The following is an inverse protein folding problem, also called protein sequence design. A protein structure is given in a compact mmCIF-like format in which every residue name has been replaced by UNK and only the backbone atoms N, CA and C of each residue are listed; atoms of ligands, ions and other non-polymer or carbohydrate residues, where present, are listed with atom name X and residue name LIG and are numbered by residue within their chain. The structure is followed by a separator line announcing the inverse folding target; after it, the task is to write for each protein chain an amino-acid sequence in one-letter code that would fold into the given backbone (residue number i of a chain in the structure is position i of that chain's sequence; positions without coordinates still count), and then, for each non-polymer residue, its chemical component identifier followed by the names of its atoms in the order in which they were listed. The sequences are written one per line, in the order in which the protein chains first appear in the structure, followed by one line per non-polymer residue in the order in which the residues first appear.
data_IF_564489616751
#
_entry.id   IF_564489616751
#
_cell.length_a   1.000
_cell.length_b   1.000
_cell.length_c   1.000
_cell.angle_alpha   90.00
_cell.angle_beta   90.00
_cell.angle_gamma   90.00
#
_symmetry.space_group_name_H-M   'P 1'
#
loop_
_entity.id
_entity.type
_entity.pdbx_description
1 polymer ?
#
# COMPACT_ATOMS: atom_id res chain seq x y z
N UNK A 1 39.83 -17.28 -35.11
CA UNK A 1 38.65 -16.47 -34.56
C UNK A 1 38.87 -15.26 -34.72
N UNK A 2 38.88 -14.74 -36.16
CA UNK A 2 39.11 -12.84 -35.83
C UNK A 2 37.47 -12.05 -36.03
N UNK A 3 36.89 -11.58 -34.71
CA UNK A 3 35.60 -10.43 -34.75
C UNK A 3 35.94 -9.33 -36.04
N UNK A 4 35.03 -9.33 -36.43
CA UNK A 4 34.58 -8.01 -37.49
C UNK A 4 33.60 -7.31 -36.92
N UNK A 5 33.98 -6.21 -36.46
CA UNK A 5 32.66 -5.02 -35.92
C UNK A 5 33.00 -4.04 -37.07
N UNK A 6 31.79 -3.59 -38.08
CA UNK A 6 31.10 -3.13 -38.88
C UNK A 6 31.07 -1.30 -37.94
N UNK A 7 31.62 -0.91 -38.22
CA UNK A 7 31.64 0.85 -37.25
C UNK A 7 30.84 1.79 -38.44
N UNK A 8 29.44 1.32 -38.53
CA UNK A 8 28.63 2.05 -39.68
C UNK A 8 28.64 3.39 -39.14
N UNK A 9 29.06 4.59 -39.57
CA UNK A 9 28.69 5.68 -39.09
C UNK A 9 27.22 6.25 -39.75
N UNK A 10 26.06 6.09 -38.86
CA UNK A 10 24.93 6.16 -39.07
C UNK A 10 24.84 7.98 -38.46
N UNK A 11 24.29 8.43 -39.52
CA UNK A 11 23.99 10.20 -39.66
C UNK A 11 22.27 10.26 -39.53
N UNK A 12 21.80 10.52 -38.12
CA UNK A 12 20.73 10.66 -38.11
C UNK A 12 20.35 12.26 -38.57
N UNK A 13 19.94 12.42 -39.82
CA UNK A 13 19.61 13.18 -40.51
C UNK A 13 17.93 13.57 -40.29
N UNK A 14 17.62 14.26 -39.89
CA UNK A 14 16.20 15.13 -40.03
C UNK A 14 15.91 15.07 -40.71
N UNK A 15 14.96 14.56 -41.98
CA UNK A 15 14.73 14.87 -43.49
C UNK A 15 13.52 15.49 -43.40
N UNK A 16 12.72 14.74 -42.65
CA UNK A 16 11.54 15.74 -42.86
C UNK A 16 10.78 15.72 -41.28
N UNK A 17 9.60 16.92 -41.21
CA UNK A 17 9.19 17.25 -39.61
C UNK A 17 7.55 17.27 -40.25
N UNK A 18 6.83 16.04 -40.26
CA UNK A 18 5.79 16.44 -40.73
C UNK A 18 4.49 16.40 -39.20
N UNK A 19 3.95 17.72 -39.46
CA UNK A 19 2.78 18.23 -38.18
C UNK A 19 1.36 17.61 -38.75
N UNK A 20 1.12 16.62 -38.00
CA UNK A 20 -0.58 16.57 -38.40
C UNK A 20 -1.43 16.79 -37.47
N UNK A 21 -2.60 17.23 -37.64
CA UNK A 21 -3.85 17.65 -36.61
C UNK A 21 -4.02 16.04 -35.90
N UNK A 22 -4.70 16.40 -35.00
CA UNK A 22 -5.28 14.88 -34.17
C UNK A 22 -6.29 14.60 -35.06
N UNK A 23 -6.65 13.49 -35.54
CA UNK A 23 -7.85 13.34 -36.31
C UNK A 23 -9.42 13.49 -35.17
N UNK A 24 -10.11 13.93 -35.40
CA UNK A 24 -11.17 13.83 -34.88
C UNK A 24 -12.01 12.57 -33.96
N UNK A 25 -11.99 11.93 -35.12
CA UNK A 25 -12.63 10.20 -35.26
C UNK A 25 -11.76 9.69 -34.16
N UNK A 26 -10.66 10.43 -33.55
CA UNK A 26 -10.13 9.56 -32.59
C UNK A 26 -10.47 10.04 -31.19
N UNK A 27 -11.02 11.30 -31.09
CA UNK A 27 -11.62 11.53 -30.26
C UNK A 27 -12.94 10.81 -29.43
N UNK A 28 -13.62 10.18 -30.49
CA UNK A 28 -14.73 9.65 -30.52
C UNK A 28 -14.39 7.70 -30.26
N UNK A 29 -13.61 7.43 -30.13
CA UNK A 29 -13.03 5.97 -30.27
C UNK A 29 -12.56 5.48 -28.94
N UNK A 30 -13.36 5.44 -28.32
CA UNK A 30 -13.56 5.05 -26.51
C UNK A 30 -13.20 3.31 -26.84
N UNK A 31 -12.38 2.65 -26.50
CA UNK A 31 -12.48 1.38 -26.48
C UNK A 31 -12.99 0.93 -25.07
N UNK A 32 -14.04 0.25 -25.24
CA UNK A 32 -14.99 -0.19 -24.10
C UNK A 32 -14.94 -1.91 -24.28
N UNK A 33 -14.53 -2.78 -23.35
CA UNK A 33 -14.48 -3.73 -23.23
C UNK A 33 -15.74 -5.11 -23.62
N UNK A 34 -15.83 -6.05 -24.46
CA UNK A 34 -17.55 -6.52 -25.06
C UNK A 34 -17.68 -7.25 -23.98
N UNK A 35 -17.16 -7.25 -22.56
CA UNK A 35 -17.68 -8.29 -21.17
C UNK A 35 -17.94 -7.38 -20.52
N UNK A 36 -19.26 -6.64 -20.39
CA UNK A 36 -19.52 -5.74 -18.95
C UNK A 36 -19.55 -6.56 -17.34
N UNK A 37 -18.48 -6.80 -16.72
CA UNK A 37 -18.70 -7.26 -16.04
C UNK A 37 -17.19 -5.91 -15.35
N UNK A 38 -17.87 -5.03 -15.86
CA UNK A 38 -17.50 -3.48 -15.32
C UNK A 38 -17.49 -3.70 -13.49
N UNK A 39 -16.39 -3.94 -12.89
CA UNK A 39 -15.48 -3.70 -11.40
C UNK A 39 -15.20 -2.19 -11.49
N UNK A 40 -16.45 -1.65 -10.66
CA UNK A 40 -15.49 -0.29 -10.32
C UNK A 40 -14.81 0.25 -9.24
N UNK A 41 -14.07 0.58 -9.23
CA UNK A 41 -12.50 1.03 -8.46
C UNK A 41 -13.15 2.08 -7.69
N UNK A 42 -13.28 1.45 -6.15
CA UNK A 42 -13.77 2.41 -5.08
C UNK A 42 -12.02 2.74 -4.29
N UNK A 43 -11.94 3.83 -3.63
CA UNK A 43 -10.65 3.67 -3.14
C UNK A 43 -10.91 4.30 -1.36
N UNK A 44 -10.22 3.40 -0.72
CA UNK A 44 -10.80 3.44 0.78
C UNK A 44 -10.54 4.85 1.24
N UNK A 45 -11.46 4.73 2.52
CA UNK A 45 -10.96 6.26 3.19
C UNK A 45 -9.74 6.26 4.19
N UNK A 46 -8.68 6.96 4.61
CA UNK A 46 -8.03 7.14 5.19
C UNK A 46 -8.19 7.21 6.76
N UNK A 47 -7.99 6.12 7.87
CA UNK A 47 -8.06 6.60 8.89
C UNK A 47 -7.50 6.81 9.86
N UNK A 48 -7.43 8.36 9.84
CA UNK A 48 -6.28 8.85 11.40
C UNK A 48 -5.71 10.17 10.88
N UNK A 49 -6.26 10.18 9.38
CA UNK A 49 -5.98 11.54 8.46
C UNK A 49 -4.55 11.17 7.91
N UNK A 50 -4.01 12.03 7.19
CA UNK A 50 -3.20 12.29 6.02
C UNK A 50 -1.83 11.20 6.34
N UNK A 51 -1.42 11.04 6.55
CA UNK A 51 -0.08 10.44 7.51
C UNK A 51 -0.28 9.06 7.77
N UNK A 52 -1.55 8.55 8.14
CA UNK A 52 -2.60 7.15 8.39
C UNK A 52 -2.29 6.11 7.41
N UNK A 53 -1.29 5.32 7.93
CA UNK A 53 -1.28 3.85 7.12
C UNK A 53 -2.09 2.68 7.16
N UNK A 54 -3.40 2.96 7.42
CA UNK A 54 -4.65 2.67 8.10
C UNK A 54 -5.54 2.99 7.06
N UNK A 55 -7.09 2.43 6.35
CA UNK A 55 -7.51 2.41 5.47
C UNK A 55 -8.68 2.03 6.28
N UNK A 56 -10.48 2.50 5.44
CA UNK A 56 -11.08 1.87 6.02
C UNK A 56 -12.34 1.54 4.90
N UNK A 57 -13.36 1.41 4.50
CA UNK A 57 -14.37 1.16 3.44
C UNK A 57 -15.67 1.00 4.61
N UNK A 58 -16.42 2.06 4.74
CA UNK A 58 -17.30 1.62 5.71
C UNK A 58 -19.24 1.65 4.41
N UNK A 59 -18.87 1.42 3.40
CA UNK A 59 -20.13 1.76 2.48
C UNK A 59 -20.44 0.29 2.00
N UNK A 60 -21.43 -0.26 1.61
CA UNK A 60 -21.57 -1.21 0.69
C UNK A 60 -21.85 -0.73 -0.55
N UNK A 61 -20.13 -1.81 -0.91
CA UNK A 61 -20.60 -1.81 -2.93
C UNK A 61 -20.48 -3.04 -3.22
N UNK A 62 -21.36 -3.34 -4.50
CA UNK A 62 -21.60 -4.02 -4.97
C UNK A 62 -20.80 -3.95 -5.85
N UNK A 63 -19.59 -5.83 -6.44
CA UNK A 63 -19.29 -5.89 -7.47
C UNK A 63 -17.71 -4.84 -8.01
N UNK A 64 -17.33 -4.30 -6.55
CA UNK A 64 -15.80 -3.53 -6.82
C UNK A 64 -14.34 -4.37 -6.76
N UNK A 65 -13.88 -3.22 -6.87
CA UNK A 65 -12.40 -3.39 -6.64
C UNK A 65 -11.94 -2.22 -5.71
N UNK A 66 -11.89 -2.70 -3.72
CA UNK A 66 -11.15 -1.90 -3.32
C UNK A 66 -9.64 -1.68 -3.14
N UNK A 67 -9.48 -0.64 -3.72
CA UNK A 67 -8.46 0.04 -3.57
C UNK A 67 -7.47 1.59 -2.15
N UNK A 68 -6.22 1.10 -2.24
CA UNK A 68 -5.53 1.93 -1.56
C UNK A 68 -4.60 2.73 -2.76
N UNK A 69 -4.15 4.20 -2.42
CA UNK A 69 -3.22 4.52 -2.41
C UNK A 69 -1.39 4.11 -2.80
N UNK A 70 -1.46 3.33 -2.45
CA UNK A 70 -0.04 2.70 -2.22
C UNK A 70 -0.11 1.45 -3.40
N UNK A 71 1.74 1.38 -3.43
CA UNK A 71 2.05 0.31 -4.16
C UNK A 71 2.02 -1.07 -3.50
N UNK A 72 1.74 -2.58 -4.63
CA UNK A 72 0.90 -2.99 -4.31
C UNK A 72 2.48 -3.82 -3.57
N UNK A 73 1.96 -4.59 -2.13
CA UNK A 73 2.73 -5.28 -1.22
C UNK A 73 2.54 -6.52 -0.63
N UNK A 74 2.64 -7.18 0.02
CA UNK A 74 2.50 -9.17 0.89
C UNK A 74 2.17 -7.77 2.17
N UNK A 75 2.51 -6.68 2.44
CA UNK A 75 2.53 -6.64 3.93
C UNK A 75 0.98 -5.82 4.08
N UNK A 76 0.51 -5.42 3.17
CA UNK A 76 -0.92 -4.81 3.30
C UNK A 76 -2.20 -6.04 3.47
N UNK A 77 -2.78 -5.47 4.48
CA UNK A 77 -3.79 -6.65 5.27
C UNK A 77 -5.35 -6.16 4.97
N UNK A 78 -6.58 -7.14 4.47
CA UNK A 78 -7.46 -6.56 4.48
C UNK A 78 -8.54 -7.22 5.39
N UNK A 79 -9.34 -6.95 6.27
CA UNK A 79 -10.46 -7.63 7.04
C UNK A 79 -11.54 -7.45 6.73
N UNK A 80 -12.43 -7.86 6.43
CA UNK A 80 -14.13 -7.74 6.32
C UNK A 80 -14.83 -7.75 7.70
N UNK A 81 -15.46 -6.60 8.14
CA UNK A 81 -16.24 -7.20 9.35
C UNK A 81 -17.85 -7.42 8.55
N UNK A 82 -18.25 -8.54 8.99
CA UNK A 82 -19.79 -9.00 8.69
C UNK A 82 -20.43 -9.20 9.95
N UNK A 83 -21.38 -8.20 10.66
CA UNK A 83 -22.18 -8.56 11.69
C UNK A 83 -21.19 -8.52 12.98
N UNK A 84 -20.14 -8.43 13.20
CA UNK A 84 -18.77 -8.44 14.18
C UNK A 84 -18.24 -9.36 13.87
N UNK A 85 -18.23 -10.25 12.69
CA UNK A 85 -17.51 -11.32 12.63
C UNK A 85 -16.14 -10.90 11.76
N UNK A 86 -14.46 -10.91 12.16
CA UNK A 86 -13.74 -10.70 11.43
C UNK A 86 -13.47 -11.51 9.75
N UNK A 87 -13.39 -11.71 8.88
CA UNK A 87 -12.60 -11.75 7.64
C UNK A 87 -11.73 -11.32 7.12
N UNK A 88 -10.45 -12.06 6.89
CA UNK A 88 -9.12 -11.63 6.19
C UNK A 88 -9.99 -12.13 4.52
N UNK A 89 -9.94 -11.03 3.82
CA UNK A 89 -9.33 -10.43 2.00
C UNK A 89 -8.46 -11.43 1.84
N UNK A 90 -8.32 -12.24 1.33
CA UNK A 90 -7.47 -13.09 0.21
C UNK A 90 -7.73 -12.60 -1.19
N UNK A 91 -8.12 -12.09 -1.50
CA UNK A 91 -8.62 -11.53 -2.79
C UNK A 91 -7.63 -10.58 -3.17
N UNK A 92 -6.27 -10.70 -3.51
CA UNK A 92 -5.51 -9.56 -3.85
C UNK A 92 -5.53 -9.24 -5.40
N UNK A 93 -5.91 -7.82 -5.81
CA UNK A 93 -5.62 -7.85 -7.09
C UNK A 93 -4.46 -6.59 -7.29
N UNK A 94 -4.13 -6.16 -8.20
CA UNK A 94 -2.83 -5.43 -8.36
C UNK A 94 -3.93 -4.30 -9.58
N UNK A 95 -4.29 -3.47 -9.29
CA UNK A 95 -4.73 -2.19 -10.26
C UNK A 95 -3.83 -1.13 -10.75
N UNK A 96 -3.98 -1.16 -12.20
CA UNK A 96 -3.57 -0.22 -12.74
C UNK A 96 -2.18 -0.54 -12.81
N UNK A 97 -1.40 -1.54 -12.24
CA UNK A 97 -0.59 -2.31 -12.35
C UNK A 97 0.96 -1.85 -11.57
N UNK A 98 0.43 -1.29 -10.67
CA UNK A 98 1.22 -0.77 -9.28
C UNK A 98 0.40 -0.20 -7.89
N UNK A 99 -0.94 -0.33 -8.12
CA UNK A 99 -1.82 -0.16 -6.28
C UNK A 99 -2.13 -1.68 -6.00
N UNK A 100 -2.23 -1.58 -4.87
CA UNK A 100 -2.99 -2.74 -3.86
C UNK A 100 -4.64 -2.25 -3.93
N UNK A 101 -5.39 -3.69 -4.16
CA UNK A 101 -6.46 -3.63 -4.53
C UNK A 101 -6.82 -4.96 -3.88
N UNK A 102 -8.26 -5.32 -3.30
CA UNK A 102 -9.28 -6.25 -3.22
C UNK A 102 -10.45 -6.19 -4.20
N UNK A 103 -10.45 -7.69 -4.57
CA UNK A 103 -12.03 -7.98 -5.24
C UNK A 103 -12.64 -8.15 -3.87
N UNK A 104 -13.97 -7.48 -4.13
CA UNK A 104 -14.73 -7.47 -3.18
C UNK A 104 -16.06 -7.83 -3.69
N UNK A 105 -16.39 -8.12 -4.69
CA UNK A 105 -17.68 -8.44 -5.60
C UNK A 105 -18.28 -9.60 -4.98
N UNK A 106 -17.60 -10.59 -4.36
CA UNK A 106 -18.55 -11.65 -3.66
C UNK A 106 -18.62 -11.35 -2.46
N UNK A 107 -18.07 -10.36 -1.66
CA UNK A 107 -17.87 -10.36 -0.28
C UNK A 107 -19.23 -9.59 0.20
N UNK A 108 -19.65 -10.38 1.40
CA UNK A 108 -19.99 -10.14 2.17
C UNK A 108 -19.75 -9.01 3.67
N UNK A 109 -19.85 -7.60 3.57
CA UNK A 109 -19.29 -7.06 4.80
C UNK A 109 -19.73 -5.95 5.13
N UNK A 110 -20.16 -5.45 6.28
CA UNK A 110 -20.31 -4.15 6.95
C UNK A 110 -19.35 -2.66 6.89
N UNK A 111 -17.87 -3.63 6.86
CA UNK A 111 -16.86 -2.56 6.96
C UNK A 111 -15.56 -3.37 6.30
N UNK A 112 -14.60 -2.84 6.01
CA UNK A 112 -13.76 -3.05 5.63
C UNK A 112 -12.91 -2.53 6.13
N UNK A 113 -11.79 -3.12 7.11
CA UNK A 113 -9.94 -2.35 7.47
C UNK A 113 -8.99 -2.73 7.02
N UNK A 114 -8.13 -2.20 5.92
CA UNK A 114 -7.00 -1.83 5.35
C UNK A 114 -5.80 -1.77 6.54
N UNK A 115 -4.72 -2.71 6.94
CA UNK A 115 -3.69 -2.15 7.91
C UNK A 115 -2.45 -2.97 7.50
N UNK A 116 -1.47 -2.29 7.28
CA UNK A 116 -0.12 -2.43 7.06
C UNK A 116 0.57 -3.57 8.52
N UNK A 117 1.07 -4.28 8.37
CA UNK A 117 0.79 -5.50 9.41
C UNK A 117 2.42 -5.22 9.57
N UNK A 118 3.76 -5.04 8.43
CA UNK A 118 4.63 -4.39 8.90
C UNK A 118 5.37 -3.10 9.91
N UNK A 119 3.87 -1.93 9.67
CA UNK A 119 4.08 -1.10 10.76
C UNK A 119 3.57 -1.75 11.88
N UNK A 120 2.61 -2.26 12.28
CA UNK A 120 2.01 -2.77 13.57
C UNK A 120 3.15 -3.32 14.39
N UNK A 121 3.77 -4.62 13.47
CA UNK A 121 4.97 -4.94 14.13
C UNK A 121 5.77 -4.04 14.84
N UNK A 122 5.86 -2.77 13.86
CA UNK A 122 7.85 -2.05 14.06
C UNK A 122 7.38 -1.37 15.34
N UNK A 123 5.66 -0.53 15.28
CA UNK A 123 5.25 -0.29 16.39
C UNK A 123 5.20 -1.00 18.40
N UNK A 124 4.89 -2.18 18.04
CA UNK A 124 5.34 -3.60 18.94
C UNK A 124 6.54 -3.01 19.10
N UNK A 125 7.28 -3.28 18.31
CA UNK A 125 9.19 -3.04 18.65
C UNK A 125 9.51 -1.90 19.31
N UNK A 126 9.07 -0.85 18.94
CA UNK A 126 9.25 0.20 19.71
C UNK A 126 9.00 0.21 21.34
N UNK A 127 7.60 -0.46 21.40
CA UNK A 127 6.92 -0.11 22.50
C UNK A 127 7.91 -1.41 23.55
N UNK A 128 8.27 -2.33 23.03
CA UNK A 128 9.03 -3.38 23.80
C UNK A 128 10.63 -2.57 24.01
N UNK A 129 11.20 -2.09 23.26
CA UNK A 129 12.27 -1.10 23.68
C UNK A 129 12.26 -0.38 24.29
N UNK A 130 11.24 0.77 24.75
CA UNK A 130 10.72 1.90 25.33
C UNK A 130 10.53 0.84 26.71
N UNK A 131 9.83 0.08 26.53
CA UNK A 131 10.01 -0.65 28.28
C UNK A 131 11.27 -1.37 29.11
N UNK A 132 12.05 -1.72 27.94
CA UNK A 132 13.26 -2.39 28.35
C UNK A 132 13.88 -1.40 28.74
N UNK A 133 14.13 0.25 28.30
CA UNK A 133 15.22 0.86 28.44
C UNK A 133 14.31 1.55 30.19
N UNK A 134 13.26 1.70 30.16
CA UNK A 134 12.28 2.03 31.71
C UNK A 134 13.17 1.56 32.51
N UNK A 135 12.61 -0.10 32.08
CA UNK A 135 13.53 -0.90 33.63
C UNK A 135 14.95 -0.86 33.67
N UNK A 136 15.72 -0.80 32.83
CA UNK A 136 17.04 -0.40 33.02
C UNK A 136 17.19 0.93 33.50
N UNK A 137 16.59 2.23 33.87
CA UNK A 137 17.17 3.20 33.80
C UNK A 137 16.22 3.18 35.04
N UNK A 138 15.05 2.30 36.10
CA UNK A 138 14.48 2.38 37.40
C UNK A 138 15.63 1.57 38.13
N UNK A 139 16.50 0.21 37.36
CA UNK A 139 17.31 -0.38 38.15
C UNK A 139 18.84 0.43 38.20
N UNK A 140 18.80 1.27 37.44
CA UNK A 140 19.94 1.99 38.05
C UNK A 140 19.64 3.18 38.54
N UNK A 141 18.43 3.90 38.92
CA UNK A 141 18.11 4.89 40.03
C UNK A 141 18.30 3.84 41.24
N UNK A 142 17.67 2.84 40.99
CA UNK A 142 17.75 1.74 42.86
C UNK A 142 18.66 1.67 43.08
N UNK A 143 19.62 1.33 42.25
CA UNK A 143 21.16 0.97 42.55
C UNK A 143 21.92 2.04 43.23
N UNK A 144 21.97 3.37 42.39
CA UNK A 144 22.34 4.53 42.73
C UNK A 144 21.97 5.00 44.29
N UNK A 145 20.50 4.75 44.53
CA UNK A 145 20.15 5.05 45.76
C UNK A 145 20.50 4.45 46.85
N UNK A 146 20.48 2.97 46.38
CA UNK A 146 21.08 1.84 47.70
C UNK A 146 22.99 1.93 48.07
N UNK A 147 23.55 2.75 46.98
CA UNK A 147 24.96 2.62 47.47
C UNK A 147 24.83 4.31 47.93
N UNK A 148 24.07 5.22 47.85
CA UNK A 148 24.15 6.54 48.45
C UNK A 148 23.54 6.18 49.76
N UNK A 149 22.84 5.75 50.39
CA UNK A 149 22.09 4.99 51.58
C UNK A 149 23.58 4.41 52.27
N UNK A 150 24.13 3.57 51.88
CA UNK A 150 25.18 2.68 52.02
C UNK A 150 26.62 3.67 52.25
N UNK A 151 26.90 4.53 52.06
CA UNK A 151 28.61 5.55 52.19
C UNK A 151 27.77 6.47 53.65
N UNK A 152 26.45 6.73 53.82
CA UNK A 152 26.26 7.81 54.91
C UNK A 152 25.68 7.07 56.27
N UNK A 153 26.01 5.72 56.56
CA UNK A 153 25.88 4.90 57.83
C UNK A 153 26.86 4.67 58.50
#
# INVERSE_FOLDING_TARGET
MVSTSYNLTTKNLLQDLTVMKYPDIWNDLEYVPENTNIKYEIEADTLGGPLSSTYALKRKEKNSVLTIPQASENGWLAISLNNGIPKVLNSKVIVNGWKQGWDISDEEYDTIYIIYYPNLLAYFGYFVWIFIFILIIVKLIKKRQWRLNHLYR
#
